data_IF_671514156947
#
_entry.id   IF_671514156947
#
_cell.length_a   1.000
_cell.length_b   1.000
_cell.length_c   1.000
_cell.angle_alpha   90.00
_cell.angle_beta   90.00
_cell.angle_gamma   90.00
#
_symmetry.space_group_name_H-M   'P 1'
#
loop_
_entity.id
_entity.type
_entity.pdbx_description
1 polymer ?
#
# COMPACT_ATOMS: atom_id res chain seq x y z
N UNK A 1 18.19 31.04 71.40
CA UNK A 1 17.49 32.36 71.70
C UNK A 1 16.03 31.44 71.23
N UNK A 2 15.45 31.37 72.08
CA UNK A 2 13.48 30.94 72.53
C UNK A 2 12.81 32.28 71.59
N UNK A 3 12.29 31.93 70.97
CA UNK A 3 10.91 32.62 70.14
C UNK A 3 9.56 31.91 69.87
N UNK A 4 8.76 31.91 70.42
CA UNK A 4 7.57 31.41 70.14
C UNK A 4 5.92 31.86 69.67
N UNK A 5 5.12 30.79 69.10
CA UNK A 5 4.24 30.89 68.72
C UNK A 5 3.75 32.54 67.69
N UNK A 6 2.55 31.89 67.27
CA UNK A 6 1.06 31.08 67.18
C UNK A 6 0.16 29.88 66.28
N UNK A 7 0.21 28.91 66.42
CA UNK A 7 -1.52 28.86 66.15
C UNK A 7 -2.41 29.54 65.15
N UNK A 8 -2.05 29.17 63.70
CA UNK A 8 -3.30 29.95 62.92
C UNK A 8 -3.79 28.63 61.75
N UNK A 9 -3.56 27.46 61.82
CA UNK A 9 -3.43 26.36 60.49
C UNK A 9 -4.15 25.25 61.25
N UNK A 10 -5.21 25.50 62.03
CA UNK A 10 -6.26 24.27 62.93
C UNK A 10 -7.83 24.77 62.09
N UNK A 11 -7.74 24.46 60.43
CA UNK A 11 -9.22 24.88 59.61
C UNK A 11 -9.13 24.85 58.18
N UNK A 12 -8.33 23.47 58.32
CA UNK A 12 -8.52 22.54 56.83
C UNK A 12 -8.19 21.10 56.43
N UNK A 13 -8.56 20.47 57.65
CA UNK A 13 -8.35 18.84 57.61
C UNK A 13 -9.72 18.17 57.96
N UNK A 14 -11.01 19.36 57.89
CA UNK A 14 -12.15 18.34 58.85
C UNK A 14 -13.37 18.69 58.07
N UNK A 15 -12.61 17.72 56.22
CA UNK A 15 -14.20 17.96 55.01
C UNK A 15 -13.89 17.09 54.52
N UNK A 16 -12.74 15.61 54.53
CA UNK A 16 -12.51 14.44 53.96
C UNK A 16 -13.33 13.06 54.52
N UNK A 17 -13.69 13.60 55.65
CA UNK A 17 -14.14 12.52 56.65
C UNK A 17 -15.42 13.10 57.74
N UNK A 18 -16.55 12.52 56.79
CA UNK A 18 -17.83 13.49 57.09
C UNK A 18 -18.63 12.69 58.23
N UNK A 19 -17.67 13.47 59.57
CA UNK A 19 -18.51 13.13 60.61
C UNK A 19 -17.58 14.57 61.38
N UNK A 20 -19.22 15.26 62.02
CA UNK A 20 -18.76 16.87 62.66
C UNK A 20 -18.42 16.24 64.42
N UNK A 21 -17.26 16.87 64.08
CA UNK A 21 -16.62 17.09 65.37
C UNK A 21 -16.94 18.29 66.21
N UNK A 22 -17.26 18.44 67.34
CA UNK A 22 -17.47 19.24 68.37
C UNK A 22 -16.22 19.96 69.20
N UNK A 23 -15.73 20.77 69.18
CA UNK A 23 -14.54 21.90 69.84
C UNK A 23 -14.45 21.46 71.08
N UNK A 24 -13.71 20.34 71.30
CA UNK A 24 -13.08 20.28 72.56
C UNK A 24 -11.35 20.97 72.76
N UNK A 25 -11.20 21.72 73.84
CA UNK A 25 -10.40 22.41 74.00
C UNK A 25 -8.74 22.14 73.69
N UNK A 26 -7.72 22.79 73.36
CA UNK A 26 -6.46 22.59 73.00
C UNK A 26 -5.60 22.46 74.16
N UNK A 27 -4.97 20.97 74.28
CA UNK A 27 -3.85 20.64 74.82
C UNK A 27 -3.72 19.68 74.37
N UNK A 28 -2.70 19.50 73.33
CA UNK A 28 -2.38 18.41 73.15
C UNK A 28 -0.97 17.78 72.78
N UNK A 29 -0.54 17.02 74.25
CA UNK A 29 0.88 17.26 73.98
C UNK A 29 1.24 16.86 72.69
N UNK A 30 2.79 16.72 72.52
CA UNK A 30 3.41 16.67 71.40
C UNK A 30 3.47 14.83 70.88
N UNK A 31 3.41 14.02 72.10
CA UNK A 31 3.01 12.44 72.02
C UNK A 31 1.89 12.20 71.00
N UNK A 32 0.74 12.65 71.50
CA UNK A 32 -0.99 12.96 70.67
C UNK A 32 -1.06 12.95 69.41
N UNK A 33 -0.25 13.97 69.47
CA UNK A 33 0.02 14.21 67.51
C UNK A 33 0.75 13.17 66.85
N UNK A 34 1.89 12.67 67.15
CA UNK A 34 2.42 11.36 66.60
C UNK A 34 1.76 10.49 66.68
N UNK A 35 1.03 10.18 68.00
CA UNK A 35 -0.14 8.65 67.52
C UNK A 35 -0.92 9.08 66.60
N UNK A 36 -1.55 9.87 66.58
CA UNK A 36 -2.76 10.16 65.25
C UNK A 36 -2.04 10.24 64.10
N UNK A 37 -0.88 11.24 63.98
CA UNK A 37 -0.57 11.17 62.79
C UNK A 37 -0.09 9.75 62.07
N UNK A 38 0.64 8.82 63.07
CA UNK A 38 1.19 7.29 62.28
C UNK A 38 -0.06 6.87 61.55
N UNK A 39 -1.46 6.38 62.00
CA UNK A 39 -2.32 5.77 61.14
C UNK A 39 -2.78 6.82 59.87
N UNK A 40 -2.60 8.04 60.25
CA UNK A 40 -3.11 8.74 59.15
C UNK A 40 -1.70 8.52 58.07
N UNK A 41 -0.80 8.46 58.39
CA UNK A 41 0.44 8.57 57.09
C UNK A 41 0.20 7.07 56.63
N UNK A 42 0.22 5.91 57.04
CA UNK A 42 -0.07 4.31 57.17
C UNK A 42 -1.19 4.65 55.76
N UNK A 43 -2.64 5.19 55.90
CA UNK A 43 -3.51 5.27 55.18
C UNK A 43 -3.42 5.82 54.10
N UNK A 44 -2.42 7.30 54.23
CA UNK A 44 -2.34 7.68 52.95
C UNK A 44 -1.52 6.67 52.11
N UNK A 45 -0.35 6.23 52.28
CA UNK A 45 0.48 5.01 51.93
C UNK A 45 -0.52 4.02 51.18
N UNK A 46 -1.30 3.82 52.32
CA UNK A 46 -2.20 2.39 51.73
C UNK A 46 -3.31 2.70 50.45
N UNK A 47 -3.64 4.39 50.43
CA UNK A 47 -4.56 4.78 49.10
C UNK A 47 -3.67 4.96 48.33
N UNK A 48 -2.51 5.25 48.22
CA UNK A 48 -1.50 5.47 47.29
C UNK A 48 -1.01 4.55 47.05
N UNK A 49 -0.83 2.91 47.12
CA UNK A 49 -0.77 1.94 46.71
C UNK A 49 -2.05 1.79 46.09
N UNK A 50 -2.81 1.33 46.48
CA UNK A 50 -4.45 1.27 45.78
C UNK A 50 -4.65 2.06 44.99
N UNK A 51 -4.58 3.53 44.61
CA UNK A 51 -4.77 3.88 43.00
C UNK A 51 -3.40 3.60 42.32
N UNK A 52 -2.58 3.27 42.62
CA UNK A 52 -1.35 2.60 41.61
C UNK A 52 -1.77 1.58 40.87
N UNK A 53 -2.35 0.38 42.08
CA UNK A 53 -2.27 -0.76 41.20
C UNK A 53 -3.97 -0.87 40.77
N UNK A 54 -4.89 0.63 40.97
CA UNK A 54 -6.00 0.25 39.93
C UNK A 54 -5.37 1.44 38.78
N UNK A 55 -4.88 2.64 38.45
CA UNK A 55 -3.89 2.71 37.51
C UNK A 55 -3.32 2.01 36.73
N UNK A 56 -2.63 1.27 37.29
CA UNK A 56 -2.05 0.01 36.62
C UNK A 56 -3.00 -0.94 35.78
N UNK A 57 -3.76 -1.07 36.24
CA UNK A 57 -5.09 -1.91 35.82
C UNK A 57 -5.81 -1.22 34.83
N UNK A 58 -6.10 -0.13 35.12
CA UNK A 58 -6.88 0.56 34.14
C UNK A 58 -5.96 0.84 32.40
N UNK A 59 -4.23 1.27 33.15
CA UNK A 59 -3.35 1.10 32.04
C UNK A 59 -3.28 -0.10 31.12
N UNK A 60 -3.33 -1.87 31.78
CA UNK A 60 -3.25 -2.63 31.28
C UNK A 60 -4.94 -2.82 30.18
N UNK A 61 -5.53 -2.31 30.77
CA UNK A 61 -6.93 -2.60 30.39
C UNK A 61 -7.29 -1.72 28.87
N UNK A 62 -6.93 -0.58 28.95
CA UNK A 62 -6.34 0.40 27.96
C UNK A 62 -6.02 -0.39 26.98
N UNK A 63 -4.49 -0.30 27.34
CA UNK A 63 -3.77 -1.07 26.26
C UNK A 63 -3.91 -2.53 25.27
N UNK A 64 -4.88 -3.43 26.10
CA UNK A 64 -5.38 -4.59 25.69
C UNK A 64 -6.76 -4.05 24.76
N UNK A 65 -7.45 -2.93 25.02
CA UNK A 65 -8.67 -2.10 24.35
C UNK A 65 -7.96 -1.67 22.99
N UNK A 66 -7.01 -0.96 23.14
CA UNK A 66 -6.74 -0.41 22.31
C UNK A 66 -5.87 -1.39 20.92
N UNK A 67 -4.95 -1.93 21.34
CA UNK A 67 -4.38 -3.65 20.56
C UNK A 67 -5.53 -4.37 20.02
N UNK A 68 -6.67 -4.54 20.95
CA UNK A 68 -7.58 -5.41 20.35
C UNK A 68 -8.51 -4.55 19.05
N UNK A 69 -8.43 -3.09 19.25
CA UNK A 69 -9.10 -2.22 18.39
C UNK A 69 -8.14 -1.83 17.31
N UNK A 70 -7.18 -1.85 17.26
CA UNK A 70 -6.21 -1.28 16.53
C UNK A 70 -5.53 -2.35 15.51
N UNK A 71 -5.64 -1.87 14.19
CA UNK A 71 -5.89 -3.14 12.76
C UNK A 71 -4.10 -3.68 12.99
N UNK A 72 -3.74 -4.48 12.90
CA UNK A 72 -2.67 -5.13 12.88
C UNK A 72 -1.74 -3.79 11.64
N UNK A 73 -0.81 -4.41 11.58
CA UNK A 73 -0.15 -4.00 10.01
C UNK A 73 -0.39 -4.62 8.49
N UNK A 74 -0.23 -6.21 9.15
CA UNK A 74 -0.75 -6.63 8.52
C UNK A 74 -2.59 -6.95 7.43
N UNK A 75 -3.70 -6.70 8.50
CA UNK A 75 -4.48 -5.99 8.05
C UNK A 75 -4.83 -4.79 7.83
N UNK A 76 -3.77 -3.93 7.93
CA UNK A 76 -3.57 -2.52 7.74
C UNK A 76 -3.60 -2.35 5.54
N UNK A 77 -2.61 -3.17 5.35
CA UNK A 77 -1.84 -3.82 4.27
C UNK A 77 -3.37 -4.32 3.68
N UNK A 78 -3.77 -4.92 3.94
CA UNK A 78 -4.85 -5.84 3.23
C UNK A 78 -5.90 -4.88 3.40
N UNK A 79 -5.94 -4.17 4.23
CA UNK A 79 -7.63 -2.65 3.58
C UNK A 79 -7.44 -2.04 2.76
N UNK A 80 -5.93 -1.23 2.97
CA UNK A 80 -5.33 -0.41 1.64
C UNK A 80 -5.05 -1.60 0.43
N UNK A 81 -4.76 -2.80 0.31
CA UNK A 81 -4.99 -3.22 -1.21
C UNK A 81 -6.26 -3.63 -1.53
N UNK A 82 -7.82 -3.86 -0.53
CA UNK A 82 -8.86 -3.65 -1.17
C UNK A 82 -9.04 -2.59 -2.00
N UNK A 83 -9.07 -1.82 -0.99
CA UNK A 83 -9.44 -0.18 -1.15
C UNK A 83 -8.53 0.30 -2.84
N UNK A 84 -7.67 0.18 -3.15
CA UNK A 84 -6.77 0.26 -4.73
C UNK A 84 -7.79 -0.53 -5.29
N UNK A 85 -7.85 -2.18 -5.14
CA UNK A 85 -8.41 -2.41 -6.21
C UNK A 85 -9.92 -2.68 -6.08
N UNK A 86 -10.79 -1.96 -5.36
CA UNK A 86 -12.50 -1.34 -5.39
C UNK A 86 -12.09 -0.15 -5.90
N UNK A 87 -11.04 0.74 -6.08
CA UNK A 87 -10.67 2.32 -7.30
C UNK A 87 -10.41 2.37 -8.53
N UNK A 88 -9.47 0.79 -8.41
CA UNK A 88 -9.29 0.35 -9.90
C UNK A 88 -10.25 0.19 -10.72
N UNK A 89 -11.25 -0.82 -9.92
CA UNK A 89 -12.21 -1.18 -11.01
C UNK A 89 -13.29 -0.11 -10.72
N UNK A 90 -13.84 0.69 -10.01
CA UNK A 90 -14.89 1.66 -9.81
C UNK A 90 -14.30 3.06 -10.69
N UNK A 91 -13.48 4.03 -10.51
CA UNK A 91 -13.28 5.02 -10.99
C UNK A 91 -11.73 5.37 -11.03
N UNK A 92 -11.05 4.40 -11.74
CA UNK A 92 -9.63 5.06 -12.03
C UNK A 92 -9.11 6.19 -12.77
N UNK A 93 -8.20 7.20 -12.07
CA UNK A 93 -7.96 8.18 -12.85
C UNK A 93 -7.15 8.10 -14.55
N UNK A 94 -7.52 8.59 -15.65
CA UNK A 94 -6.63 8.16 -16.84
C UNK A 94 -5.00 8.85 -16.49
N UNK A 95 -4.81 9.55 -15.67
CA UNK A 95 -3.13 9.39 -15.45
C UNK A 95 -2.78 8.13 -14.75
N UNK A 96 -3.30 7.77 -13.57
CA UNK A 96 -3.24 5.98 -12.83
C UNK A 96 -3.32 5.07 -13.94
N UNK A 97 -3.89 4.65 -15.15
CA UNK A 97 -4.11 4.10 -15.86
C UNK A 97 -2.42 4.19 -16.77
N UNK A 98 -2.76 5.43 -17.26
CA UNK A 98 -1.70 5.63 -17.98
C UNK A 98 0.19 5.66 -17.34
N UNK A 99 0.06 5.48 -15.84
CA UNK A 99 1.62 5.01 -15.04
C UNK A 99 1.31 3.53 -14.73
N UNK A 100 0.33 3.08 -15.35
CA UNK A 100 0.30 1.51 -15.13
C UNK A 100 0.44 1.10 -13.12
N UNK A 101 -0.10 2.05 -12.63
CA UNK A 101 -0.48 1.48 -11.26
C UNK A 101 -1.64 0.81 -11.81
N UNK A 102 -3.06 1.61 -12.35
CA UNK A 102 -4.41 0.91 -11.87
C UNK A 102 -3.88 -0.84 -12.26
N UNK A 103 -2.93 -1.12 -13.46
CA UNK A 103 -3.03 -2.41 -14.45
C UNK A 103 -2.71 -3.29 -13.13
N UNK A 104 -1.21 -2.63 -12.44
CA UNK A 104 -0.33 -3.72 -11.59
C UNK A 104 -1.71 -3.90 -10.28
N UNK A 105 -2.67 -2.83 -9.59
CA UNK A 105 -3.40 -3.13 -8.83
C UNK A 105 -3.88 -4.18 -9.10
N UNK A 106 -4.63 -4.34 -10.10
CA UNK A 106 -5.92 -5.45 -10.87
C UNK A 106 -4.29 -6.40 -11.19
N UNK A 107 -3.54 -6.72 -11.63
CA UNK A 107 -2.47 -7.34 -11.61
C UNK A 107 -2.05 -8.55 -10.82
N UNK A 108 -1.97 -7.66 -9.85
CA UNK A 108 -1.85 -8.60 -7.85
C UNK A 108 -3.39 -9.16 -7.35
N UNK A 109 -4.09 -8.43 -7.67
CA UNK A 109 -5.83 -9.09 -7.69
C UNK A 109 -5.91 -10.29 -8.42
N UNK A 110 -5.70 -10.24 -9.92
CA UNK A 110 -5.60 -11.37 -10.05
C UNK A 110 -4.86 -12.45 -9.58
N UNK A 111 -3.42 -12.53 -9.46
CA UNK A 111 -2.58 -12.96 -9.19
C UNK A 111 -3.22 -14.19 -7.52
N UNK A 112 -3.34 -13.47 -7.05
CA UNK A 112 -3.97 -13.71 -5.70
C UNK A 112 -5.27 -14.81 -5.96
N UNK A 113 -6.28 -14.16 -6.58
CA UNK A 113 -7.29 -14.73 -6.82
C UNK A 113 -7.32 -16.22 -7.58
N UNK A 114 -6.18 -16.32 -8.62
CA UNK A 114 -5.82 -17.25 -9.62
C UNK A 114 -5.12 -18.32 -8.49
N UNK A 115 -4.06 -17.93 -7.72
CA UNK A 115 -3.60 -18.59 -6.57
C UNK A 115 -4.10 -19.38 -5.58
N UNK A 116 -5.34 -18.97 -5.35
CA UNK A 116 -6.45 -19.19 -4.69
C UNK A 116 -7.85 -20.20 -5.28
N UNK A 117 -7.13 -20.61 -6.90
CA UNK A 117 -8.17 -21.61 -7.00
C UNK A 117 -8.92 -20.79 -8.22
N UNK A 118 -9.73 -19.49 -8.19
CA UNK A 118 -10.11 -19.10 -9.35
C UNK A 118 -9.62 -19.16 -11.00
N UNK A 119 -10.40 -19.58 -11.53
CA UNK A 119 -9.98 -19.72 -13.13
C UNK A 119 -11.07 -19.85 -13.61
N UNK A 120 -11.02 -18.58 -14.71
CA UNK A 120 -12.21 -18.05 -15.35
C UNK A 120 -11.47 -17.98 -17.53
N UNK A 121 -12.33 -18.39 -17.91
CA UNK A 121 -11.95 -17.96 -19.58
C UNK A 121 -11.70 -16.04 -19.91
N UNK A 122 -10.74 -16.07 -20.38
CA UNK A 122 -10.47 -14.62 -20.65
C UNK A 122 -10.51 -13.89 -22.16
N UNK A 123 -10.92 -13.03 -22.16
CA UNK A 123 -10.99 -12.10 -23.08
C UNK A 123 -9.68 -12.06 -24.03
N UNK A 124 -10.25 -12.34 -25.46
CA UNK A 124 -8.69 -12.43 -26.48
C UNK A 124 -8.26 -10.63 -26.45
N UNK A 125 -7.33 -10.61 -26.56
CA UNK A 125 -6.41 -9.56 -26.89
C UNK A 125 -6.43 -9.11 -28.30
N UNK A 126 -6.55 -7.89 -28.85
CA UNK A 126 -5.95 -7.28 -30.14
C UNK A 126 -4.39 -7.64 -30.13
N UNK A 127 -3.96 -8.13 -31.07
CA UNK A 127 -2.47 -8.58 -30.81
C UNK A 127 -1.55 -7.05 -30.91
N UNK A 128 -2.28 -6.03 -31.48
CA UNK A 128 -1.66 -4.95 -31.67
C UNK A 128 -1.75 -3.89 -30.10
N UNK A 129 -2.88 -4.33 -29.20
CA UNK A 129 -2.77 -3.86 -28.22
C UNK A 129 -1.88 -4.41 -27.40
N UNK A 130 -1.32 -5.76 -27.34
CA UNK A 130 -0.06 -5.96 -26.73
C UNK A 130 1.22 -5.58 -26.39
N UNK A 131 1.63 -5.58 -28.14
CA UNK A 131 2.86 -4.83 -28.36
C UNK A 131 3.17 -3.53 -28.09
N UNK A 132 1.92 -2.60 -27.49
CA UNK A 132 2.11 -1.11 -27.07
C UNK A 132 2.29 -1.42 -25.28
N UNK A 133 1.65 -2.09 -25.11
CA UNK A 133 1.52 -1.95 -23.75
C UNK A 133 3.05 -2.75 -22.97
N UNK A 134 3.54 -1.61 -21.74
CA UNK A 134 4.89 -2.20 -21.54
C UNK A 134 4.75 -2.65 -20.35
N UNK A 135 6.04 -3.36 -19.87
CA UNK A 135 6.22 -4.00 -18.37
C UNK A 135 7.75 -4.13 -18.60
N UNK A 136 7.85 -4.19 -17.34
CA UNK A 136 9.23 -4.20 -16.87
C UNK A 136 9.67 -5.19 -15.40
N UNK A 137 10.76 -5.55 -14.58
CA UNK A 137 10.92 -6.46 -13.95
C UNK A 137 10.59 -6.01 -12.31
N UNK A 138 9.48 -6.56 -12.10
CA UNK A 138 8.74 -6.13 -10.48
C UNK A 138 10.27 -5.95 -9.79
N UNK A 139 10.60 -3.78 -9.08
CA UNK A 139 11.07 -3.81 -7.89
C UNK A 139 12.88 -3.26 -8.83
N UNK A 140 12.40 -3.68 -9.71
CA UNK A 140 13.47 -2.60 -11.03
C UNK A 140 13.38 -1.70 -11.54
N UNK A 141 14.73 -0.46 -10.68
CA UNK A 141 14.44 1.07 -11.19
C UNK A 141 14.23 0.93 -12.61
N UNK A 142 14.31 0.16 -13.72
CA UNK A 142 14.45 0.24 -15.12
C UNK A 142 13.36 0.67 -16.06
N UNK A 143 13.38 1.00 -16.84
CA UNK A 143 12.14 1.14 -18.04
C UNK A 143 12.79 0.68 -19.37
N UNK A 144 11.98 -1.16 -19.44
CA UNK A 144 12.43 -1.32 -20.76
C UNK A 144 11.86 -1.01 -21.64
N UNK A 145 10.37 -0.34 -21.50
CA UNK A 145 9.38 -0.28 -22.29
C UNK A 145 10.00 0.64 -23.73
N UNK A 146 10.61 2.38 -23.19
CA UNK A 146 11.05 3.02 -24.10
C UNK A 146 12.49 2.32 -24.81
N UNK A 147 12.51 1.37 -24.48
CA UNK A 147 13.93 0.61 -25.64
C UNK A 147 12.74 -0.42 -26.61
N UNK A 148 11.81 -0.43 -26.23
CA UNK A 148 11.01 -1.64 -26.98
C UNK A 148 10.84 -1.56 -28.95
N UNK A 149 10.95 -0.49 -28.72
CA UNK A 149 11.06 -0.63 -30.75
C UNK A 149 12.31 -0.29 -31.14
N UNK A 150 13.17 -0.35 -30.10
CA UNK A 150 14.69 0.46 -30.58
C UNK A 150 14.88 1.51 -30.71
N UNK A 151 13.96 2.69 -30.95
CA UNK A 151 13.81 4.00 -31.29
C UNK A 151 13.22 4.93 -30.46
N UNK A 152 14.02 6.05 -29.94
CA UNK A 152 13.29 6.64 -28.70
C UNK A 152 12.07 7.78 -29.14
N UNK A 153 10.54 7.26 -28.36
CA UNK A 153 9.74 8.19 -28.59
C UNK A 153 9.97 9.49 -27.98
N UNK A 154 10.40 10.36 -29.02
CA UNK A 154 10.96 11.99 -28.20
C UNK A 154 9.56 12.66 -28.30
N UNK A 155 9.63 13.13 -27.19
CA UNK A 155 8.69 14.17 -26.94
C UNK A 155 8.58 15.44 -27.68
N UNK A 156 7.30 15.86 -27.83
CA UNK A 156 7.35 17.15 -28.99
C UNK A 156 8.60 18.20 -28.76
N UNK A 157 8.79 19.09 -27.32
CA UNK A 157 9.18 20.05 -27.24
C UNK A 157 10.97 19.35 -27.19
N UNK A 158 11.28 17.62 -26.89
CA UNK A 158 12.54 17.51 -27.37
C UNK A 158 12.89 17.35 -28.61
N UNK A 159 11.72 17.52 -29.97
CA UNK A 159 11.80 17.35 -31.57
C UNK A 159 12.19 19.12 -31.56
N UNK A 160 12.41 20.01 -30.91
CA UNK A 160 13.13 21.02 -31.65
C UNK A 160 14.69 21.44 -31.82
N UNK A 161 14.64 21.82 -32.97
CA UNK A 161 15.90 21.89 -33.31
C UNK A 161 17.08 22.27 -32.72
N UNK A 162 16.59 22.87 -31.41
CA UNK A 162 17.64 23.26 -30.49
C UNK A 162 18.32 22.01 -30.04
N UNK A 163 17.88 20.87 -29.80
CA UNK A 163 17.88 19.46 -29.61
C UNK A 163 18.55 18.50 -30.09
N UNK A 164 18.46 18.81 -31.89
CA UNK A 164 18.85 17.74 -32.85
C UNK A 164 20.42 17.21 -32.23
N UNK A 165 21.30 17.97 -32.00
CA UNK A 165 22.34 17.29 -31.95
C UNK A 165 22.63 16.02 -30.59
N UNK A 166 21.82 16.90 -29.47
CA UNK A 166 21.57 15.83 -28.38
C UNK A 166 20.78 14.37 -28.80
N UNK A 167 19.85 14.41 -29.36
CA UNK A 167 18.77 13.12 -29.81
C UNK A 167 19.76 12.71 -30.49
N UNK A 168 20.15 13.32 -32.08
CA UNK A 168 21.46 12.23 -32.78
C UNK A 168 22.83 11.67 -32.09
N UNK A 169 23.05 12.24 -30.91
CA UNK A 169 23.91 11.31 -30.15
C UNK A 169 23.12 10.69 -29.26
N UNK A 170 22.11 11.06 -28.59
CA UNK A 170 21.73 9.61 -27.72
C UNK A 170 21.14 8.21 -28.31
N UNK A 171 20.00 8.90 -29.66
CA UNK A 171 19.60 7.46 -30.53
C UNK A 171 21.11 6.72 -30.80
N UNK A 172 21.94 7.15 -31.51
CA UNK A 172 23.02 6.37 -31.77
C UNK A 172 23.80 5.58 -30.65
N UNK A 173 24.01 6.08 -29.61
CA UNK A 173 24.80 5.54 -27.77
C UNK A 173 23.54 4.56 -27.56
N UNK A 174 21.94 4.87 -27.40
CA UNK A 174 21.15 3.88 -27.29
C UNK A 174 21.21 2.69 -28.16
N UNK A 175 20.95 2.78 -29.73
CA UNK A 175 20.94 1.95 -30.30
C UNK A 175 22.14 0.99 -30.21
N UNK A 176 23.77 1.60 -29.91
CA UNK A 176 24.73 0.58 -29.58
C UNK A 176 24.48 0.03 -28.56
N UNK A 177 24.71 0.42 -27.51
CA UNK A 177 23.96 0.02 -26.14
C UNK A 177 23.08 -1.57 -26.10
N UNK A 178 22.36 -1.08 -27.03
CA UNK A 178 21.60 -2.66 -27.04
C UNK A 178 22.18 -3.40 -28.38
N UNK A 179 22.68 -3.35 -29.45
CA UNK A 179 23.48 -4.11 -29.60
C UNK A 179 24.75 -4.71 -28.74
N UNK A 180 25.25 -4.65 -27.91
CA UNK A 180 26.14 -4.53 -27.02
C UNK A 180 25.31 -5.92 -26.29
N UNK A 181 24.24 -5.24 -25.82
CA UNK A 181 23.13 -6.20 -24.71
C UNK A 181 23.05 -7.75 -25.30
N UNK A 182 23.15 -7.45 -26.64
CA UNK A 182 22.36 -8.74 -27.28
C UNK A 182 23.49 -9.72 -27.72
N UNK A 183 25.07 -9.03 -27.88
CA UNK A 183 25.79 -9.65 -28.05
C UNK A 183 26.84 -10.70 -26.59
N UNK A 184 26.44 -9.33 -25.98
CA UNK A 184 27.51 -9.40 -24.53
C UNK A 184 26.76 -8.77 -23.32
N UNK A 185 27.27 -8.19 -22.75
CA UNK A 185 27.21 -6.72 -21.60
C UNK A 185 27.43 -5.91 -22.39
N UNK A 186 26.57 -4.61 -21.78
CA UNK A 186 26.92 -2.90 -22.58
C UNK A 186 28.22 -2.78 -22.20
N UNK A 187 28.69 -2.20 -23.20
CA UNK A 187 30.29 -1.33 -22.67
C UNK A 187 29.87 -0.22 -21.60
N UNK A 188 30.86 -0.44 -20.97
CA UNK A 188 30.59 0.80 -19.91
C UNK A 188 30.79 2.32 -20.42
N UNK A 189 31.58 2.07 -20.95
CA UNK A 189 32.29 3.42 -21.73
C UNK A 189 30.96 4.35 -22.22
N UNK A 190 30.38 3.31 -23.22
CA UNK A 190 28.88 3.58 -24.14
C UNK A 190 27.84 4.33 -23.42
N UNK A 191 27.86 3.05 -21.95
CA UNK A 191 26.69 4.02 -20.93
C UNK A 191 27.06 5.31 -20.51
N UNK A 192 28.20 5.20 -19.85
CA UNK A 192 28.46 6.47 -19.21
C UNK A 192 28.68 7.54 -20.08
N UNK A 193 28.43 7.67 -21.64
CA UNK A 193 28.74 8.54 -22.17
C UNK A 193 27.16 8.92 -22.60
N UNK A 194 26.13 7.78 -22.49
CA UNK A 194 24.85 8.01 -22.69
C UNK A 194 24.59 8.69 -21.34
N UNK A 195 24.99 8.63 -20.60
CA UNK A 195 24.15 8.75 -18.98
C UNK A 195 24.77 10.41 -19.10
N UNK A 196 25.81 11.05 -19.30
CA UNK A 196 26.43 12.10 -19.91
C UNK A 196 25.65 13.05 -20.89
N UNK A 197 25.25 12.16 -21.86
CA UNK A 197 24.27 12.64 -23.06
C UNK A 197 23.04 13.39 -22.58
N UNK A 198 22.69 12.41 -21.68
CA UNK A 198 21.10 12.95 -21.10
C UNK A 198 20.71 13.66 -19.88
N UNK A 199 22.21 13.69 -19.13
CA UNK A 199 22.52 14.80 -18.04
C UNK A 199 22.38 16.08 -18.46
N UNK A 200 22.99 16.47 -19.87
CA UNK A 200 23.48 17.48 -20.50
C UNK A 200 22.07 17.99 -21.23
N UNK A 201 21.18 16.89 -21.91
CA UNK A 201 20.36 17.07 -22.63
C UNK A 201 19.33 17.70 -21.51
N UNK A 202 19.10 17.08 -19.81
CA UNK A 202 18.31 17.78 -19.15
C UNK A 202 18.52 19.08 -18.69
N UNK A 203 19.79 19.32 -18.06
CA UNK A 203 20.40 20.65 -18.19
C UNK A 203 19.87 21.47 -19.14
N UNK A 204 20.26 21.18 -20.33
CA UNK A 204 19.83 22.31 -22.01
C UNK A 204 18.67 22.66 -21.27
N UNK A 205 17.89 21.86 -21.66
CA UNK A 205 16.00 21.82 -21.06
C UNK A 205 15.72 22.83 -19.73
N UNK A 206 16.20 22.55 -18.73
CA UNK A 206 16.63 23.76 -17.75
C UNK A 206 16.95 24.87 -17.67
N UNK A 207 17.70 25.24 -18.86
CA UNK A 207 18.76 26.27 -19.22
C UNK A 207 17.18 27.28 -20.01
N UNK A 208 16.70 26.21 -21.14
CA UNK A 208 15.62 26.85 -22.14
C UNK A 208 14.88 27.21 -21.17
N UNK A 209 14.27 26.31 -19.83
CA UNK A 209 13.29 26.62 -19.45
C UNK A 209 13.15 28.13 -18.19
N UNK A 210 14.68 28.53 -18.00
CA UNK A 210 14.65 29.62 -17.37
C UNK A 210 15.06 30.73 -18.11
N UNK A 211 15.57 30.86 -19.89
CA UNK A 211 15.83 31.61 -20.17
C UNK A 211 14.34 32.51 -21.03
N UNK A 212 13.51 31.30 -21.57
CA UNK A 212 12.18 31.55 -21.95
C UNK A 212 10.98 32.21 -21.04
N UNK A 213 11.66 31.84 -19.87
CA UNK A 213 9.77 31.98 -18.81
C UNK A 213 8.70 32.20 -19.42
N UNK A 214 8.15 33.24 -18.96
CA UNK A 214 6.97 33.71 -19.57
C UNK A 214 6.75 33.55 -21.17
N UNK A 215 7.96 33.65 -21.80
CA UNK A 215 7.58 33.80 -23.09
C UNK A 215 7.95 32.46 -24.12
N UNK A 216 7.47 31.33 -22.91
CA UNK A 216 7.83 29.96 -23.66
C UNK A 216 6.73 29.28 -24.66
N UNK A 217 6.85 29.05 -25.79
CA UNK A 217 6.02 28.85 -26.78
C UNK A 217 5.23 27.06 -26.24
N UNK A 218 5.64 26.69 -25.47
CA UNK A 218 5.27 25.52 -24.61
C UNK A 218 4.68 25.30 -23.26
N UNK A 219 4.25 24.61 -22.88
CA UNK A 219 2.79 24.36 -21.61
C UNK A 219 3.60 23.97 -21.06
N UNK A 220 3.41 23.84 -19.73
CA UNK A 220 3.88 23.33 -18.41
C UNK A 220 3.73 22.02 -18.63
N UNK A 221 2.73 21.00 -19.26
CA UNK A 221 2.58 19.54 -19.20
C UNK A 221 3.59 19.31 -20.43
N UNK A 222 4.24 20.08 -21.55
CA UNK A 222 4.84 20.20 -22.61
C UNK A 222 6.41 19.65 -21.78
N UNK A 223 6.86 20.65 -21.33
CA UNK A 223 8.11 20.71 -20.06
C UNK A 223 8.28 19.32 -19.37
N UNK A 224 6.66 18.95 -18.45
CA UNK A 224 7.19 17.96 -17.47
C UNK A 224 7.11 16.53 -17.98
N UNK A 225 6.31 16.88 -19.42
CA UNK A 225 6.32 15.55 -20.32
C UNK A 225 7.96 14.90 -20.86
N UNK A 226 8.74 16.37 -21.23
CA UNK A 226 10.11 16.24 -21.52
C UNK A 226 10.80 15.74 -20.06
N UNK A 227 10.91 16.61 -19.06
CA UNK A 227 11.56 16.05 -17.89
C UNK A 227 11.40 14.30 -17.81
N UNK A 228 9.93 14.19 -17.88
CA UNK A 228 9.83 12.90 -17.19
C UNK A 228 10.53 11.79 -18.33
N UNK A 229 10.83 12.06 -19.66
CA UNK A 229 10.53 11.34 -20.85
C UNK A 229 12.42 10.88 -20.23
N UNK A 230 12.93 12.16 -20.22
CA UNK A 230 14.49 12.07 -19.64
C UNK A 230 14.61 10.90 -18.64
N UNK A 231 14.07 11.36 -17.82
CA UNK A 231 14.20 10.26 -16.17
C UNK A 231 13.73 9.02 -16.95
N UNK A 232 12.97 8.45 -17.49
CA UNK A 232 12.86 7.24 -18.17
C UNK A 232 13.96 7.12 -18.87
N UNK A 233 14.33 7.57 -19.99
CA UNK A 233 15.57 6.94 -20.61
C UNK A 233 16.90 7.15 -19.74
N UNK A 234 17.14 7.33 -18.56
CA UNK A 234 18.14 7.55 -17.62
C UNK A 234 17.50 5.98 -17.14
N UNK A 235 16.20 5.62 -16.65
CA UNK A 235 16.12 4.31 -16.29
C UNK A 235 16.57 3.52 -16.86
N UNK A 236 16.12 3.36 -18.61
CA UNK A 236 16.19 2.74 -19.07
C UNK A 236 17.80 2.22 -19.48
N UNK A 237 18.87 3.31 -19.16
CA UNK A 237 20.18 2.75 -19.38
C UNK A 237 20.58 2.23 -17.64
N UNK A 238 20.22 2.57 -16.39
CA UNK A 238 20.06 1.26 -15.83
C UNK A 238 19.54 0.11 -15.40
N UNK A 239 18.97 -0.24 -16.31
CA UNK A 239 18.39 -1.76 -17.16
C UNK A 239 19.30 -2.22 -17.64
N UNK A 240 19.77 -1.34 -19.00
CA UNK A 240 21.14 -1.85 -19.47
C UNK A 240 22.41 -2.20 -18.80
N UNK A 241 22.64 -1.91 -17.29
CA UNK A 241 23.50 -1.70 -16.54
C UNK A 241 23.51 -3.31 -15.94
N UNK A 242 22.35 -3.99 -16.16
CA UNK A 242 21.98 -4.98 -15.44
C UNK A 242 22.68 -6.10 -16.16
N UNK A 243 23.14 -7.03 -15.76
CA UNK A 243 23.85 -8.12 -16.17
C UNK A 243 22.83 -8.86 -16.72
N UNK A 244 21.17 -9.01 -16.30
CA UNK A 244 20.43 -9.29 -17.22
C UNK A 244 19.49 -8.49 -17.64
N UNK A 245 20.20 -7.29 -18.17
CA UNK A 245 20.02 -6.69 -19.66
C UNK A 245 19.06 -7.66 -20.48
N UNK A 246 19.93 -8.17 -20.81
CA UNK A 246 19.49 -8.94 -22.57
C UNK A 246 17.38 -9.60 -22.14
N UNK A 247 17.58 -10.46 -21.27
CA UNK A 247 16.20 -11.34 -20.79
C UNK A 247 15.63 -9.90 -20.51
N UNK A 248 16.07 -9.17 -19.68
CA UNK A 248 14.58 -8.07 -19.61
C UNK A 248 14.49 -7.20 -20.57
N UNK A 249 15.42 -7.03 -21.48
CA UNK A 249 14.59 -6.48 -22.53
C UNK A 249 13.51 -7.75 -23.66
N UNK A 250 14.39 -8.78 -23.66
CA UNK A 250 13.23 -9.80 -24.50
C UNK A 250 11.85 -10.32 -23.95
N UNK A 251 12.39 -10.50 -22.47
CA UNK A 251 10.66 -10.42 -21.85
C UNK A 251 9.64 -9.13 -21.70
N UNK A 252 10.26 -8.21 -22.15
CA UNK A 252 9.17 -6.86 -21.84
C UNK A 252 8.93 -6.76 -24.20
N UNK A 253 9.85 -7.10 -24.76
CA UNK A 253 9.26 -7.11 -26.13
C UNK A 253 8.09 -8.07 -26.55
N UNK A 254 8.82 -9.42 -26.45
CA UNK A 254 8.07 -10.65 -26.98
C UNK A 254 6.87 -11.36 -25.51
N UNK A 255 6.11 -10.40 -25.56
CA UNK A 255 4.97 -10.57 -24.32
C UNK A 255 4.05 -12.05 -25.28
N UNK A 256 4.52 -12.81 -24.52
CA UNK A 256 3.92 -14.35 -25.11
C UNK A 256 2.21 -14.32 -24.39
N UNK A 257 1.29 -13.48 -24.93
CA UNK A 257 0.03 -14.20 -24.37
C UNK A 257 -1.00 -13.47 -25.37
N UNK A 258 -2.13 -13.96 -25.71
CA UNK A 258 -3.48 -13.67 -26.49
C UNK A 258 -4.89 -13.73 -25.64
N UNK A 259 -4.61 -13.33 -23.82
CA UNK A 259 -5.46 -12.80 -23.14
C UNK A 259 -4.90 -12.60 -21.93
N UNK A 260 -6.24 -11.58 -21.38
CA UNK A 260 -5.95 -11.00 -20.02
C UNK A 260 -5.08 -12.16 -19.12
N UNK A 261 -5.75 -13.40 -19.22
CA UNK A 261 -5.55 -14.22 -18.58
C UNK A 261 -3.93 -15.02 -18.82
N UNK A 262 -3.57 -15.04 -19.84
CA UNK A 262 -2.32 -15.72 -20.38
C UNK A 262 -0.82 -14.32 -19.67
N UNK A 263 -1.88 -13.14 -19.82
CA UNK A 263 -0.57 -12.02 -19.51
C UNK A 263 -0.46 -12.25 -17.99
N UNK A 264 -1.63 -12.28 -17.53
CA UNK A 264 -1.54 -12.46 -15.82
C UNK A 264 -0.64 -13.81 -15.49
N UNK A 265 -0.71 -14.75 -16.51
CA UNK A 265 -0.05 -16.05 -16.15
C UNK A 265 2.09 -15.36 -16.43
N UNK A 266 1.92 -15.17 -17.53
CA UNK A 266 3.21 -14.46 -18.19
C UNK A 266 4.29 -13.76 -17.61
N UNK A 267 3.45 -12.52 -16.78
CA UNK A 267 4.00 -11.87 -15.85
C UNK A 267 3.97 -12.14 -14.45
N UNK A 268 3.59 -13.31 -13.86
CA UNK A 268 2.97 -14.17 -12.62
C UNK A 268 4.88 -14.92 -12.80
N UNK A 269 4.74 -15.43 -14.00
CA UNK A 269 5.63 -15.95 -14.03
C UNK A 269 7.61 -15.74 -13.99
N UNK A 270 7.28 -14.73 -15.05
CA UNK A 270 8.65 -14.14 -15.21
C UNK A 270 8.78 -12.27 -14.27
N UNK A 271 8.11 -12.61 -13.30
CA UNK A 271 8.08 -11.15 -12.37
C UNK A 271 7.90 -9.88 -12.86
N UNK A 272 7.20 -9.98 -13.53
CA UNK A 272 7.11 -8.75 -14.23
C UNK A 272 5.61 -7.60 -13.97
N UNK A 273 5.67 -6.38 -14.17
CA UNK A 273 4.50 -5.79 -14.00
C UNK A 273 4.15 -4.30 -15.11
N UNK A 274 3.16 -3.53 -15.43
CA UNK A 274 2.88 -2.85 -15.78
C UNK A 274 4.04 -1.36 -15.87
N UNK A 275 4.91 -1.35 -17.16
CA UNK A 275 5.23 -0.24 -16.90
C UNK A 275 4.13 1.27 -17.65
N UNK A 276 4.84 2.29 -17.13
CA UNK A 276 4.23 3.81 -17.73
C UNK A 276 3.62 3.50 -19.40
N UNK A 277 3.32 3.97 -19.68
CA UNK A 277 2.79 4.16 -21.31
C UNK A 277 3.78 5.45 -21.96
N UNK A 278 3.85 5.11 -23.16
CA UNK A 278 5.30 5.89 -23.95
C UNK A 278 3.84 6.94 -24.46
N UNK A 279 4.19 8.02 -24.97
CA UNK A 279 3.06 9.04 -25.65
C UNK A 279 2.75 8.18 -26.83
N UNK A 280 1.56 8.38 -27.35
CA UNK A 280 0.82 7.39 -28.49
C UNK A 280 0.28 6.09 -27.82
N UNK A 281 0.80 5.55 -26.80
CA UNK A 281 0.36 4.33 -26.18
C UNK A 281 -1.10 4.38 -25.28
N UNK A 282 -1.38 5.79 -25.49
CA UNK A 282 -2.67 5.89 -24.55
C UNK A 282 -3.75 4.71 -24.21
N UNK A 283 -4.35 4.64 -25.83
CA UNK A 283 -5.40 4.09 -25.92
C UNK A 283 -5.10 2.44 -26.15
N UNK A 284 -3.88 2.09 -26.29
CA UNK A 284 -3.46 0.61 -25.58
C UNK A 284 -3.46 0.12 -24.39
N UNK A 285 -3.19 1.43 -23.15
CA UNK A 285 -3.43 1.50 -22.01
C UNK A 285 -4.79 1.42 -21.47
N UNK A 286 -5.66 2.01 -22.09
CA UNK A 286 -7.10 2.35 -21.75
C UNK A 286 -8.03 0.63 -22.10
N UNK A 287 -7.42 0.11 -23.60
CA UNK A 287 -8.02 -0.86 -24.05
C UNK A 287 -7.52 -1.99 -22.79
N UNK A 288 -6.05 -2.26 -22.38
CA UNK A 288 -5.81 -3.31 -21.68
C UNK A 288 -5.88 -3.14 -20.13
N UNK A 289 -6.73 -1.91 -19.58
CA UNK A 289 -7.29 -1.80 -18.41
C UNK A 289 -9.13 -2.48 -18.17
N UNK A 290 -9.53 -1.91 -19.64
CA UNK A 290 -10.99 -2.68 -19.74
C UNK A 290 -10.92 -3.87 -19.13
N UNK A 291 -9.78 -4.76 -20.51
CA UNK A 291 -9.70 -6.09 -20.23
C UNK A 291 -9.56 -6.91 -19.39
N UNK A 292 -8.26 -6.45 -18.20
CA UNK A 292 -7.97 -6.63 -17.04
C UNK A 292 -9.10 -6.44 -16.00
N UNK A 293 -9.96 -5.28 -16.01
CA UNK A 293 -11.16 -5.58 -14.99
C UNK A 293 -12.11 -6.44 -15.12
N UNK A 294 -12.57 -5.89 -16.60
CA UNK A 294 -13.19 -7.62 -16.93
C UNK A 294 -12.85 -8.93 -15.68
N UNK A 295 -11.48 -8.93 -16.68
CA UNK A 295 -10.97 -10.24 -16.02
C UNK A 295 -11.18 -10.68 -14.87
N UNK A 296 -11.02 -9.72 -13.67
CA UNK A 296 -10.50 -10.09 -12.18
C UNK A 296 -12.12 -9.80 -11.82
N UNK A 297 -12.90 -9.12 -12.35
CA UNK A 297 -14.24 -9.15 -11.85
C UNK A 297 -15.23 -10.27 -12.56
N UNK A 298 -14.84 -11.14 -13.01
CA UNK A 298 -15.08 -12.57 -13.42
C UNK A 298 -14.65 -13.38 -12.57
N UNK A 299 -13.24 -12.82 -12.60
CA UNK A 299 -12.25 -13.94 -11.07
C UNK A 299 -13.08 -14.11 -9.77
N UNK A 300 -13.25 -12.90 -9.33
CA UNK A 300 -14.39 -11.97 -7.97
C UNK A 300 -15.41 -13.16 -8.29
N UNK A 301 -15.85 -13.09 -8.97
CA UNK A 301 -17.20 -13.57 -9.41
C UNK A 301 -17.65 -15.16 -8.99
N UNK A 302 -16.68 -15.78 -9.76
CA UNK A 302 -16.15 -16.66 -9.66
C UNK A 302 -15.86 -17.29 -8.49
N UNK A 303 -15.05 -16.92 -7.56
CA UNK A 303 -14.62 -17.00 -6.15
C UNK A 303 -15.75 -16.96 -5.02
N UNK A 304 -16.71 -16.00 -5.78
CA UNK A 304 -17.72 -15.79 -4.80
C UNK A 304 -19.00 -16.38 -4.54
N UNK A 305 -19.20 -17.36 -6.09
CA UNK A 305 -19.99 -18.67 -5.74
C UNK A 305 -19.47 -19.56 -5.39
N UNK A 306 -17.94 -20.09 -5.57
CA UNK A 306 -17.73 -20.88 -4.68
C UNK A 306 -17.77 -21.18 -3.24
N UNK A 307 -17.61 -19.91 -2.59
CA UNK A 307 -17.58 -19.93 -1.64
C UNK A 307 -19.07 -20.14 -1.00
N UNK A 308 -20.38 -19.47 -1.57
CA UNK A 308 -21.59 -20.02 -1.15
C UNK A 308 -21.61 -21.12 -1.32
N UNK A 309 -21.41 -22.04 -2.66
CA UNK A 309 -21.70 -23.45 -2.71
C UNK A 309 -21.32 -24.45 -1.78
N UNK A 310 -20.36 -23.61 -1.09
CA UNK A 310 -19.19 -24.64 -0.04
C UNK A 310 -20.41 -24.34 1.45
N UNK A 311 -20.71 -22.99 1.70
CA UNK A 311 -21.49 -22.83 2.38
C UNK A 311 -23.11 -23.28 2.45
N UNK A 312 -23.67 -23.61 1.34
CA UNK A 312 -25.02 -24.38 1.00
C UNK A 312 -24.30 -25.89 0.77
N UNK A 313 -23.26 -26.28 0.91
CA UNK A 313 -22.94 -27.81 0.91
C UNK A 313 -22.87 -28.42 2.70
N UNK A 314 -22.29 -27.65 3.30
CA UNK A 314 -22.04 -27.79 4.77
C UNK A 314 -23.30 -27.04 5.22
N UNK A 315 -24.35 -26.12 5.30
CA UNK A 315 -25.77 -26.40 5.59
C UNK A 315 -26.11 -27.46 5.10
N UNK A 316 -26.63 -28.03 4.24
CA UNK A 316 -27.05 -29.56 3.81
C UNK A 316 -26.80 -30.22 4.77
N UNK A 317 -25.63 -30.55 4.41
CA UNK A 317 -24.58 -32.02 4.97
C UNK A 317 -25.03 -31.54 6.77
N UNK A 318 -25.19 -30.70 7.70
CA UNK A 318 -25.45 -30.26 9.25
C UNK A 318 -26.97 -30.73 9.36
N UNK A 319 -27.97 -30.16 8.16
CA UNK A 319 -29.33 -30.64 8.23
C UNK A 319 -29.90 -31.76 7.88
N UNK A 320 -28.98 -32.89 7.28
CA UNK A 320 -29.44 -34.31 7.20
C UNK A 320 -29.08 -35.06 8.69
N UNK A 321 -28.09 -34.91 9.38
CA UNK A 321 -28.05 -35.72 10.84
C UNK A 321 -28.71 -35.30 11.66
N UNK A 322 -30.17 -34.74 11.54
CA UNK A 322 -30.99 -34.15 13.15
C UNK A 322 -32.33 -34.47 12.83
N UNK A 323 -32.64 -35.36 12.18
CA UNK A 323 -33.79 -35.96 11.93
C UNK A 323 -34.19 -37.42 11.39
N UNK A 324 -33.68 -38.31 12.56
CA UNK A 324 -33.96 -39.64 12.59
C UNK A 324 -35.10 -39.82 13.87
N UNK A 325 -36.14 -39.66 13.75
CA UNK A 325 -37.64 -39.90 14.53
C UNK A 325 -37.09 -40.16 15.78
N UNK A 326 -38.07 -39.68 16.48
CA UNK A 326 -38.12 -40.39 17.69
C UNK A 326 -39.32 -39.68 18.40
N UNK A 327 -40.71 -39.23 17.99
CA UNK A 327 -41.76 -39.16 18.23
C UNK A 327 -43.03 -40.49 18.91
N UNK A 328 -42.51 -40.74 20.31
CA UNK A 328 -43.00 -42.04 20.93
C UNK A 328 -42.95 -42.36 22.16
N UNK A 329 -43.72 -41.69 22.77
CA UNK A 329 -43.86 -42.05 24.24
C UNK A 329 -42.60 -41.99 25.19
N UNK A 330 -42.86 -40.90 26.48
CA UNK A 330 -43.24 -40.60 27.24
C UNK A 330 -43.81 -39.79 28.14
N UNK A 331 -44.72 -39.97 29.12
CA UNK A 331 -44.90 -39.92 30.63
C UNK A 331 -45.46 -38.39 31.24
N UNK A 332 -46.66 -37.69 30.97
CA UNK A 332 -47.52 -36.87 31.90
C UNK A 332 -47.32 -38.04 33.40
N UNK A 333 -46.78 -37.61 34.67
CA UNK A 333 -47.14 -38.02 36.01
C UNK A 333 -46.87 -36.79 37.01
N UNK A 334 -47.21 -35.70 37.23
CA UNK A 334 -47.05 -35.30 38.62
C UNK A 334 -45.71 -34.41 39.22
N UNK A 335 -46.07 -33.06 39.47
CA UNK A 335 -45.29 -32.69 40.85
C UNK A 335 -46.55 -31.98 40.99
N UNK A 336 -47.13 -32.02 42.55
CA UNK A 336 -48.14 -31.18 43.22
C UNK A 336 -47.51 -30.81 44.02
N UNK A 337 -47.48 -29.42 44.77
CA UNK A 337 -47.36 -28.63 45.83
C UNK A 337 -46.06 -28.50 46.67
N UNK A 338 -45.62 -26.99 46.28
CA UNK A 338 -45.30 -25.84 47.68
C UNK A 338 -44.92 -24.93 47.20
N UNK A 339 -45.60 -23.89 47.27
CA UNK A 339 -46.42 -23.19 48.63
C UNK A 339 -47.36 -21.92 47.85
#
# INVERSE_FOLDING_TARGET
MIRSIPMRAMLMAGVLLGGTLAPASAQADDADIYDLMVPVVQGVRQRARQLSLENRRLEFDLDTYIRANTLTPSEERELRRRERVLRALSDPTVTEIRSGSTLNDLLQDAQILRSRGARVEATVWPSHVLRRVNVTAAGSPGDAGILKDGRLPWPALLRDAAFDGARREIDRLITRAVSEVSERDADAETLGRLQRALSRLDGRLTLMAREQGDRAAWSPTEYMTAKDFIRRADQAVLLLEQPNAEEQLALARDLQAGTAAELVAYMTTHGLQFAPAVSGDERAYMTAYQALADYDTRLRGKMNMELRSTEDSTRRAVGTDGYTGSSGAARAKKAKAAL
#
